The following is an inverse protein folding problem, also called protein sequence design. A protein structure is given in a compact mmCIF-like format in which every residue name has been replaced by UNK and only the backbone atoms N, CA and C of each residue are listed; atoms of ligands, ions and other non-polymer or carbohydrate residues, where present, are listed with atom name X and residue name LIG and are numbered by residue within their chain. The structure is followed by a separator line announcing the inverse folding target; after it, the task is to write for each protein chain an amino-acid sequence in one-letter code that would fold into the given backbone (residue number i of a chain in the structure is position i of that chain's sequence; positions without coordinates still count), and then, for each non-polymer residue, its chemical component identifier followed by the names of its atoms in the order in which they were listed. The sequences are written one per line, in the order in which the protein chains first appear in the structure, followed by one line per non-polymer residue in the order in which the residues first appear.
data_IF_296689681594
#
_entry.id   IF_296689681594
#
_cell.length_a   1.000
_cell.length_b   1.000
_cell.length_c   1.000
_cell.angle_alpha   90.00
_cell.angle_beta   90.00
_cell.angle_gamma   90.00
#
_symmetry.space_group_name_H-M   'P 1'
#
loop_
_entity.id
_entity.type
_entity.pdbx_description
1 polymer ?
#
# COMPACT_ATOMS: atom_id res chain seq x y z
N UNK A 1 -56.41 -61.67 16.70
CA UNK A 1 -55.30 -62.31 17.88
C UNK A 1 -54.49 -62.73 16.52
N UNK A 2 -52.96 -61.71 16.36
CA UNK A 2 -51.72 -61.96 15.32
C UNK A 2 -51.58 -61.05 15.04
N UNK A 3 -50.93 -59.69 15.22
CA UNK A 3 -49.32 -59.61 15.34
C UNK A 3 -48.74 -59.93 14.61
N UNK A 4 -47.94 -58.46 13.75
CA UNK A 4 -46.35 -58.21 13.55
C UNK A 4 -46.94 -56.89 12.36
N UNK A 5 -46.40 -55.81 13.16
CA UNK A 5 -45.14 -55.07 13.10
C UNK A 5 -44.18 -54.31 11.82
N UNK A 6 -44.58 -53.21 12.11
CA UNK A 6 -43.46 -52.19 11.11
C UNK A 6 -42.57 -52.68 10.36
N UNK A 7 -41.98 -52.04 9.24
CA UNK A 7 -40.99 -52.08 8.58
C UNK A 7 -40.79 -50.75 7.82
N UNK A 8 -39.85 -50.31 8.33
CA UNK A 8 -39.31 -48.93 7.91
C UNK A 8 -38.65 -49.21 6.62
N UNK A 9 -38.38 -48.30 5.80
CA UNK A 9 -37.51 -47.90 5.03
C UNK A 9 -37.89 -46.37 3.85
N UNK A 10 -37.10 -45.88 4.28
CA UNK A 10 -36.37 -44.35 3.64
C UNK A 10 -37.03 -44.03 2.47
N UNK A 11 -36.76 -42.86 1.99
CA UNK A 11 -37.24 -41.95 0.81
C UNK A 11 -35.88 -41.02 1.25
N UNK A 12 -34.85 -41.43 0.72
CA UNK A 12 -33.65 -40.16 0.80
C UNK A 12 -33.82 -38.47 0.41
N UNK A 13 -33.89 -38.00 1.38
CA UNK A 13 -34.24 -36.23 1.33
C UNK A 13 -32.61 -36.19 0.68
N UNK A 14 -32.27 -36.14 -0.66
CA UNK A 14 -31.07 -35.19 -0.84
C UNK A 14 -31.06 -33.85 -0.18
N UNK A 15 -29.88 -34.13 1.07
CA UNK A 15 -29.34 -32.69 1.37
C UNK A 15 -28.42 -32.43 0.33
N UNK A 16 -29.24 -31.11 -0.66
CA UNK A 16 -27.96 -30.36 -1.74
C UNK A 16 -27.27 -30.11 -0.79
N UNK A 17 -26.17 -30.02 -0.06
CA UNK A 17 -25.09 -29.04 0.55
C UNK A 17 -24.63 -28.32 -1.03
N UNK A 18 -25.48 -27.07 -1.03
CA UNK A 18 -24.41 -26.19 -1.85
C UNK A 18 -23.78 -25.67 -1.13
N UNK A 19 -22.39 -26.29 -0.93
CA UNK A 19 -21.12 -25.42 -0.89
C UNK A 19 -21.33 -23.72 -1.33
N UNK A 20 -21.74 -22.63 -0.36
CA UNK A 20 -21.37 -21.32 -1.44
C UNK A 20 -19.67 -21.12 -0.68
N UNK A 21 -19.02 -21.37 -1.54
CA UNK A 21 -17.67 -21.40 -1.53
C UNK A 21 -18.06 -19.68 -1.41
N UNK A 22 -18.26 -18.66 0.20
CA UNK A 22 -17.39 -17.25 0.59
C UNK A 22 -16.15 -16.80 0.03
N UNK A 23 -15.69 -16.43 -0.59
CA UNK A 23 -14.45 -15.69 -0.62
C UNK A 23 -14.44 -15.02 0.87
N UNK A 24 -13.54 -16.25 1.58
CA UNK A 24 -13.09 -15.74 3.03
C UNK A 24 -11.46 -14.78 2.65
N UNK A 25 -12.02 -13.40 2.20
CA UNK A 25 -11.13 -12.62 2.53
C UNK A 25 -10.05 -12.49 3.90
N UNK A 26 -9.00 -13.47 3.71
CA UNK A 26 -8.08 -13.56 5.20
C UNK A 26 -7.30 -12.43 5.25
N UNK A 27 -8.14 -11.35 5.78
CA UNK A 27 -7.37 -10.12 6.79
C UNK A 27 -6.10 -10.75 7.02
N UNK A 28 -5.98 -11.77 7.51
CA UNK A 28 -4.93 -12.24 8.23
C UNK A 28 -3.66 -11.81 7.61
N UNK A 29 -3.66 -11.67 5.78
CA UNK A 29 -2.10 -11.25 5.15
C UNK A 29 -2.09 -9.49 4.82
N UNK A 30 -3.06 -8.78 5.44
CA UNK A 30 -2.54 -7.73 5.89
C UNK A 30 -2.15 -6.84 7.07
N UNK A 31 -1.48 -5.83 6.50
CA UNK A 31 -0.30 -5.36 7.33
C UNK A 31 -0.81 -3.93 7.42
N UNK A 32 -0.64 -3.23 8.67
CA UNK A 32 -1.29 -1.13 8.80
C UNK A 32 -0.04 -0.86 8.37
N UNK A 33 0.02 -0.33 7.62
CA UNK A 33 0.95 1.49 7.35
C UNK A 33 0.53 2.42 7.36
N UNK A 34 1.79 3.37 8.27
CA UNK A 34 1.45 4.40 8.27
C UNK A 34 2.57 5.21 7.44
N UNK A 35 2.17 6.24 6.74
CA UNK A 35 2.70 6.85 5.83
C UNK A 35 3.07 8.44 6.22
N UNK A 36 4.20 9.18 6.76
CA UNK A 36 4.47 10.53 6.20
C UNK A 36 4.92 11.08 5.39
N UNK A 37 4.32 12.56 4.54
CA UNK A 37 5.01 12.88 3.39
C UNK A 37 5.43 13.77 3.62
N UNK A 38 6.26 14.95 3.72
CA UNK A 38 6.82 16.19 3.92
C UNK A 38 6.63 16.96 2.27
N UNK A 39 5.62 17.70 2.42
CA UNK A 39 5.97 18.64 1.10
C UNK A 39 6.96 19.53 1.90
N UNK A 40 7.74 20.03 0.40
CA UNK A 40 8.91 21.17 0.95
C UNK A 40 8.50 22.28 0.56
N UNK A 41 9.56 23.30 0.72
CA UNK A 41 8.85 24.90 1.32
C UNK A 41 9.25 25.67 -0.19
N UNK A 42 10.17 24.92 -1.10
CA UNK A 42 10.54 25.94 -2.52
C UNK A 42 9.05 26.33 -2.58
N UNK A 43 9.15 27.67 -3.28
CA UNK A 43 8.15 28.01 -4.35
C UNK A 43 7.43 27.25 -5.12
N UNK A 44 6.28 27.01 -4.94
CA UNK A 44 4.70 26.64 -5.63
C UNK A 44 5.39 25.02 -5.53
N UNK A 45 5.74 24.47 -4.82
CA UNK A 45 6.29 22.51 -3.86
C UNK A 45 4.84 22.18 -4.08
N UNK A 46 3.52 22.76 -3.75
CA UNK A 46 2.38 22.02 -3.23
C UNK A 46 1.71 21.31 -4.67
N UNK A 47 0.83 20.89 -4.50
CA UNK A 47 0.11 20.11 -5.91
C UNK A 47 -1.64 19.84 -5.56
N UNK A 48 -2.05 19.64 -6.78
CA UNK A 48 -3.49 18.87 -6.97
C UNK A 48 -3.71 17.30 -7.28
N UNK A 49 -2.23 17.18 -7.61
CA UNK A 49 -1.98 15.52 -8.70
C UNK A 49 -2.50 14.63 -8.21
N UNK A 50 -2.77 13.84 -7.79
CA UNK A 50 -3.20 12.45 -7.71
C UNK A 50 -1.60 12.03 -7.27
N UNK A 51 -1.45 11.43 -5.78
CA UNK A 51 -0.22 10.81 -5.54
C UNK A 51 0.13 9.22 -5.12
N UNK A 52 0.78 8.43 -6.16
CA UNK A 52 0.63 7.06 -5.44
C UNK A 52 2.04 6.71 -5.01
N UNK A 53 1.84 5.61 -4.16
CA UNK A 53 3.05 5.06 -3.50
C UNK A 53 3.03 3.29 -3.74
N UNK A 54 4.07 2.93 -4.14
CA UNK A 54 4.50 1.61 -4.10
C UNK A 54 5.94 1.62 -3.09
N UNK A 55 5.28 0.18 -2.49
CA UNK A 55 6.71 0.09 -1.53
C UNK A 55 7.19 -1.40 -2.30
N UNK A 56 8.29 -1.78 -1.37
CA UNK A 56 9.18 -2.80 -2.06
C UNK A 56 9.94 -3.37 -0.65
N UNK A 57 10.12 -5.02 -0.10
CA UNK A 57 11.18 -5.79 0.58
C UNK A 57 12.05 -5.64 -0.20
N UNK A 58 12.71 -6.28 0.33
CA UNK A 58 14.65 -7.19 0.05
C UNK A 58 13.74 -8.35 -0.90
N UNK A 59 12.85 -8.97 -0.16
CA UNK A 59 12.39 -10.22 -1.57
C UNK A 59 11.62 -10.02 -2.85
N UNK A 60 11.33 -8.35 -2.91
CA UNK A 60 10.36 -8.41 -4.43
C UNK A 60 9.06 -8.22 -4.17
N UNK A 61 8.85 -8.52 -3.09
CA UNK A 61 7.15 -8.55 -2.84
C UNK A 61 6.99 -6.83 -2.64
N UNK A 62 6.09 -6.40 -3.05
CA UNK A 62 5.36 -4.65 -2.88
C UNK A 62 4.27 -4.87 -2.48
N UNK A 63 3.35 -3.63 -2.13
CA UNK A 63 2.51 -3.06 -1.56
C UNK A 63 2.28 -1.62 -2.39
N UNK A 64 1.02 -1.55 -3.02
CA UNK A 64 0.22 -1.06 -3.79
C UNK A 64 -1.03 0.62 -2.80
N UNK A 65 -0.17 1.19 -3.21
CA UNK A 65 -1.64 2.35 -2.67
C UNK A 65 -1.59 3.57 -3.98
N UNK A 66 -2.39 3.03 -4.54
CA UNK A 66 -2.80 3.72 -5.89
C UNK A 66 -3.05 5.24 -5.97
N UNK A 67 -4.05 5.93 -4.72
CA UNK A 67 -4.15 7.08 -4.43
C UNK A 67 -3.98 7.22 -2.78
N UNK A 68 -2.82 8.28 -2.34
CA UNK A 68 -2.76 7.94 -0.98
C UNK A 68 -3.84 8.86 0.09
N UNK A 69 -5.07 9.49 -0.29
CA UNK A 69 -5.72 10.14 0.36
C UNK A 69 -7.23 9.15 0.26
N UNK A 70 -7.42 8.98 -0.68
CA UNK A 70 -8.64 7.54 -1.09
C UNK A 70 -8.54 6.85 -0.30
N UNK A 71 -6.77 6.23 0.10
CA UNK A 71 -6.94 4.82 0.77
C UNK A 71 -6.39 5.35 2.40
N UNK A 72 -6.04 6.44 2.70
CA UNK A 72 -5.76 6.45 4.60
C UNK A 72 -5.48 7.83 4.74
N UNK A 73 -5.98 9.03 4.14
CA UNK A 73 -6.16 10.31 4.73
C UNK A 73 -6.28 10.55 6.15
N UNK A 74 -5.38 10.91 7.16
CA UNK A 74 -5.51 11.14 8.45
C UNK A 74 -5.59 12.54 8.99
N UNK A 75 -5.78 13.52 8.03
CA UNK A 75 -5.66 15.03 8.33
C UNK A 75 -6.90 15.56 8.74
N UNK A 76 -8.47 14.89 8.43
CA UNK A 76 -9.40 15.33 8.65
C UNK A 76 -10.24 16.33 7.13
N UNK A 77 -11.55 15.98 7.80
CA UNK A 77 -12.40 16.41 6.29
C UNK A 77 -11.81 17.80 6.17
N UNK A 78 -11.82 18.16 4.66
CA UNK A 78 -11.64 19.42 4.13
C UNK A 78 -10.16 19.84 4.31
N UNK A 79 -9.12 19.09 4.95
CA UNK A 79 -7.75 19.20 4.66
C UNK A 79 -7.38 19.38 3.00
N UNK A 80 -6.65 20.38 2.72
CA UNK A 80 -5.71 19.99 1.58
C UNK A 80 -4.29 19.28 1.25
N UNK A 81 -4.42 18.44 0.50
CA UNK A 81 -2.84 17.20 0.92
C UNK A 81 -2.02 17.92 0.20
N UNK A 82 -1.23 17.82 0.04
CA UNK A 82 0.59 17.70 -0.47
C UNK A 82 0.75 18.95 -0.46
N UNK A 83 0.27 20.18 0.22
CA UNK A 83 0.64 21.44 -0.10
C UNK A 83 1.77 21.71 0.52
N UNK A 84 2.34 23.32 0.42
CA UNK A 84 3.95 23.40 0.43
C UNK A 84 4.26 23.96 2.12
N UNK A 85 5.15 23.01 2.40
CA UNK A 85 5.98 23.00 4.10
C UNK A 85 5.07 21.93 4.82
N UNK A 86 3.70 21.79 4.39
CA UNK A 86 2.61 20.28 4.89
C UNK A 86 3.99 18.99 4.99
N UNK A 87 3.14 18.38 6.35
CA UNK A 87 3.71 17.22 6.79
C UNK A 87 2.59 16.57 6.64
N UNK A 88 1.71 15.23 5.70
CA UNK A 88 0.48 14.92 5.84
C UNK A 88 0.77 13.31 6.07
N UNK A 89 0.38 13.07 6.47
CA UNK A 89 -0.13 10.96 7.16
C UNK A 89 -0.96 10.80 7.19
N UNK A 90 -0.82 9.52 6.25
CA UNK A 90 -1.60 8.64 5.64
C UNK A 90 -1.70 7.20 6.61
N UNK A 91 -3.00 6.55 6.61
CA UNK A 91 -2.73 4.87 7.47
C UNK A 91 -3.40 4.33 6.53
N UNK A 92 -3.54 3.33 6.77
CA UNK A 92 -4.36 2.03 5.84
C UNK A 92 -3.69 0.42 6.01
N UNK A 93 -4.57 -0.49 5.49
CA UNK A 93 -4.21 -1.54 5.71
C UNK A 93 -3.88 -2.21 3.88
N UNK A 94 -3.04 -2.42 4.02
CA UNK A 94 -1.95 -3.01 2.38
C UNK A 94 -1.41 -4.32 2.45
N UNK A 95 -1.42 -5.45 1.74
CA UNK A 95 -0.78 -6.61 1.61
C UNK A 95 0.83 -6.57 2.13
N UNK A 96 1.00 -7.34 3.36
CA UNK A 96 2.31 -7.58 3.94
C UNK A 96 2.91 -8.18 3.18
N UNK A 97 4.15 -7.01 3.18
CA UNK A 97 5.33 -7.62 2.80
C UNK A 97 5.87 -8.74 3.15
N UNK A 98 7.09 -9.50 3.02
CA UNK A 98 8.04 -10.53 3.48
C UNK A 98 9.40 -10.09 4.10
N UNK A 99 9.44 -8.98 3.90
CA UNK A 99 10.48 -8.38 5.07
C UNK A 99 10.27 -7.12 5.27
N UNK A 100 11.45 -5.88 6.08
CA UNK A 100 11.18 -4.73 5.86
C UNK A 100 10.96 -3.93 4.89
N UNK A 101 10.79 -2.94 4.78
CA UNK A 101 10.50 -1.91 3.64
C UNK A 101 11.80 -1.59 3.36
N UNK A 102 12.02 -1.49 2.21
CA UNK A 102 13.77 -0.93 1.71
C UNK A 102 13.09 -0.10 0.18
N UNK A 103 13.02 -0.44 -0.19
CA UNK A 103 12.67 0.82 -1.35
C UNK A 103 11.24 1.13 -1.18
N UNK A 104 10.47 2.31 -1.99
CA UNK A 104 9.38 2.73 -2.95
C UNK A 104 10.07 4.04 -4.53
N UNK A 105 8.81 3.68 -5.13
CA UNK A 105 8.30 4.37 -5.70
C UNK A 105 7.12 5.08 -5.69
N UNK A 106 7.33 6.43 -5.27
CA UNK A 106 6.35 7.63 -5.35
C UNK A 106 6.24 8.15 -6.81
N UNK A 107 5.07 8.30 -6.87
CA UNK A 107 4.35 8.71 -8.56
C UNK A 107 3.11 9.28 -8.38
N UNK A 108 3.14 10.85 -9.54
CA UNK A 108 2.52 12.11 -9.05
C UNK A 108 1.45 11.21 -11.02
N UNK A 109 0.62 11.53 -10.42
CA UNK A 109 -0.42 11.40 -12.35
C UNK A 109 0.19 13.27 -13.19
N UNK A 110 0.08 14.13 -12.20
CA UNK A 110 0.16 14.95 -13.04
C UNK A 110 -0.64 15.76 -13.56
N UNK A 111 -2.18 15.65 -13.19
CA UNK A 111 -2.99 16.26 -13.33
C UNK A 111 -3.39 17.57 -12.54
N UNK A 112 -4.22 18.45 -12.85
CA UNK A 112 -4.96 19.68 -12.35
C UNK A 112 -3.89 21.18 -12.66
N UNK A 113 -4.01 22.01 -12.03
CA UNK A 113 -3.49 23.13 -12.39
C UNK A 113 -2.28 23.47 -11.74
N UNK A 114 -2.10 23.00 -10.31
CA UNK A 114 -0.63 22.86 -9.99
C UNK A 114 -0.62 21.40 -9.67
N UNK A 115 0.10 21.19 -11.07
CA UNK A 115 0.67 19.16 -10.93
C UNK A 115 1.83 19.34 -10.97
N UNK A 116 2.77 19.98 -10.75
CA UNK A 116 4.09 20.33 -10.08
C UNK A 116 4.41 20.35 -8.99
N UNK A 117 5.05 18.76 -8.28
CA UNK A 117 4.90 18.78 -6.38
C UNK A 117 6.51 18.33 -6.24
N UNK A 118 7.32 19.11 -5.12
CA UNK A 118 8.48 19.14 -4.53
C UNK A 118 8.56 18.20 -3.40
N UNK A 119 8.40 16.98 -2.99
CA UNK A 119 8.62 16.70 -1.90
C UNK A 119 10.00 16.39 -1.86
N UNK A 120 9.57 16.44 0.45
CA UNK A 120 11.38 16.43 0.80
C UNK A 120 11.71 14.66 0.97
N UNK A 121 10.38 14.44 1.76
CA UNK A 121 10.66 12.63 2.05
C UNK A 121 9.57 11.78 2.26
N UNK A 122 9.90 11.03 1.89
CA UNK A 122 8.30 9.91 2.67
C UNK A 122 8.96 8.99 3.73
N UNK A 123 8.36 8.76 4.94
CA UNK A 123 8.73 8.12 5.98
C UNK A 123 7.17 7.01 6.17
N UNK A 124 7.75 5.70 5.92
CA UNK A 124 6.71 4.28 5.93
C UNK A 124 7.40 3.51 7.46
N UNK A 125 5.90 3.41 8.04
CA UNK A 125 5.59 2.57 9.37
C UNK A 125 5.25 1.29 8.47
N UNK A 126 5.69 -0.01 8.82
CA UNK A 126 4.96 -1.18 8.44
C UNK A 126 5.03 -1.91 9.81
N UNK A 127 3.78 -2.63 9.72
CA UNK A 127 3.20 -3.19 11.09
C UNK A 127 2.38 -4.65 11.15
N UNK A 128 2.92 -5.40 11.20
CA UNK A 128 2.14 -6.93 10.94
C UNK A 128 2.01 -7.53 12.82
N UNK A 129 0.17 -7.18 12.89
CA UNK A 129 -0.25 -7.45 13.69
C UNK A 129 0.11 -8.83 14.45
N UNK A 130 0.52 -9.98 13.67
CA UNK A 130 0.67 -11.30 13.97
C UNK A 130 1.67 -11.50 14.99
N UNK A 131 2.84 -11.13 13.89
CA UNK A 131 4.17 -11.23 14.46
C UNK A 131 4.63 -10.26 15.46
N UNK A 132 4.04 -9.07 15.82
CA UNK A 132 4.53 -8.02 16.28
C UNK A 132 6.04 -7.10 15.91
N UNK A 133 6.24 -7.85 14.48
CA UNK A 133 6.96 -7.22 13.82
C UNK A 133 6.90 -5.45 13.57
N UNK A 134 7.81 -4.44 13.57
CA UNK A 134 7.31 -3.28 13.07
C UNK A 134 8.93 -3.02 11.92
N UNK A 135 8.82 -1.83 10.89
CA UNK A 135 9.58 -2.11 10.19
C UNK A 135 9.29 -0.24 9.59
N UNK A 136 10.64 1.03 10.08
CA UNK A 136 10.46 1.75 9.47
C UNK A 136 11.30 2.13 8.88
N UNK A 137 11.35 2.71 8.08
CA UNK A 137 11.77 3.54 6.88
C UNK A 137 11.86 4.96 5.99
N UNK A 138 12.76 5.88 6.42
CA UNK A 138 12.75 7.25 5.71
C UNK A 138 13.85 7.10 4.44
N UNK A 139 12.74 7.66 3.41
CA UNK A 139 13.05 7.92 2.37
C UNK A 139 13.55 9.30 2.05
N UNK A 140 14.61 9.76 1.56
CA UNK A 140 14.82 11.28 1.38
C UNK A 140 14.50 11.41 -0.60
N UNK A 141 13.71 11.92 -0.55
CA UNK A 141 13.21 12.30 -1.88
C UNK A 141 13.94 13.54 -2.62
N UNK A 142 13.94 14.81 -1.77
CA UNK A 142 14.20 15.81 -2.41
C UNK A 142 14.05 16.02 -3.55
N UNK A 143 13.11 16.13 -4.38
CA UNK A 143 12.99 16.05 -6.02
C UNK A 143 11.93 16.56 -6.56
N UNK A 144 11.74 17.37 -7.62
CA UNK A 144 10.54 17.80 -8.08
C UNK A 144 9.47 16.56 -8.97
N UNK A 145 8.66 16.22 -8.45
CA UNK A 145 7.44 15.28 -9.15
C UNK A 145 6.77 15.80 -10.48
N UNK A 146 7.01 16.32 -11.15
CA UNK A 146 6.59 17.70 -12.66
C UNK A 146 7.54 17.34 -13.85
N UNK A 147 6.79 17.82 -14.50
CA UNK A 147 7.23 17.78 -16.57
C UNK A 147 7.65 19.02 -16.62
N UNK A 148 7.70 19.99 -16.06
CA UNK A 148 8.11 21.55 -16.23
C UNK A 148 9.31 22.16 -15.37
N UNK A 149 9.52 21.14 -14.06
CA UNK A 149 10.41 20.97 -13.60
C UNK A 149 11.90 20.30 -13.52
N UNK A 150 13.08 20.26 -13.24
CA UNK A 150 14.10 19.10 -13.64
C UNK A 150 13.98 18.48 -12.14
N UNK A 151 13.84 16.90 -12.03
CA UNK A 151 13.70 16.05 -13.22
C UNK A 151 13.00 15.72 -14.59
N UNK A 152 12.34 16.66 -14.23
CA UNK A 152 10.98 16.34 -15.42
C UNK A 152 10.31 15.23 -15.64
N UNK A 153 10.71 14.43 -14.11
CA UNK A 153 10.17 12.88 -14.10
C UNK A 153 8.91 12.99 -12.80
N UNK A 154 7.86 12.36 -13.46
CA UNK A 154 6.62 12.09 -12.48
C UNK A 154 6.94 11.20 -11.23
N UNK A 155 7.83 11.01 -11.34
CA UNK A 155 8.28 9.67 -10.21
C UNK A 155 9.75 9.87 -9.55
N UNK A 156 9.54 9.39 -8.69
CA UNK A 156 11.17 9.18 -7.42
C UNK A 156 11.08 7.55 -6.85
N UNK A 157 11.75 6.74 -7.00
CA UNK A 157 12.71 6.09 -6.51
C UNK A 157 13.36 5.82 -5.99
N UNK A 158 13.70 5.02 -5.06
CA UNK A 158 14.49 5.13 -3.66
C UNK A 158 15.05 3.41 -3.50
N UNK A 159 15.75 3.46 -3.44
CA UNK A 159 16.59 1.53 -3.12
C UNK A 159 17.36 1.90 -2.41
N UNK A 160 17.03 1.55 -0.52
CA UNK A 160 17.91 1.40 0.59
C UNK A 160 18.26 -0.43 0.93
N UNK A 161 17.12 -1.25 -0.09
CA UNK A 161 17.52 -2.50 -0.07
C UNK A 161 19.30 -2.86 -0.31
N UNK A 162 19.49 -3.96 0.72
CA UNK A 162 20.58 -4.43 0.69
C UNK A 162 21.44 -5.59 -0.64
N UNK A 163 22.42 -4.82 -0.88
CA UNK A 163 22.88 -6.13 -1.85
C UNK A 163 23.29 -7.11 -1.81
N UNK A 164 23.24 -7.66 -0.72
CA UNK A 164 23.79 -8.96 -0.40
C UNK A 164 22.38 -10.04 -0.22
N UNK A 165 21.11 -9.19 -0.54
CA UNK A 165 19.96 -10.37 -0.59
C UNK A 165 19.55 -10.22 -2.01
N UNK A 166 20.04 -9.28 -3.20
CA UNK A 166 19.79 -9.02 -4.40
C UNK A 166 20.27 -10.51 -5.10
N UNK A 167 21.45 -10.97 -4.41
CA UNK A 167 21.84 -11.89 -4.57
C UNK A 167 21.39 -13.31 -4.78
N UNK A 168 20.45 -13.62 -4.15
CA UNK A 168 18.73 -14.71 -4.40
C UNK A 168 18.16 -14.38 -5.96
N UNK A 169 18.22 -14.00 -6.87
CA UNK A 169 17.33 -13.69 -8.05
C UNK A 169 15.86 -12.82 -7.40
N UNK A 170 16.40 -11.55 -7.14
CA UNK A 170 15.28 -10.07 -7.13
C UNK A 170 15.54 -9.51 -8.27
N UNK A 171 14.68 -9.38 -9.33
CA UNK A 171 15.26 -8.00 -10.20
C UNK A 171 13.51 -7.35 -9.63
N UNK A 172 13.93 -6.83 -8.67
CA UNK A 172 13.24 -4.83 -8.61
C UNK A 172 13.57 -4.45 -9.33
N UNK A 173 12.66 -3.90 -9.89
CA UNK A 173 13.03 -2.82 -11.43
C UNK A 173 13.92 -1.83 -11.25
N UNK A 174 15.06 -1.78 -11.45
CA UNK A 174 15.97 -0.99 -11.70
C UNK A 174 16.27 -0.66 -13.09
N UNK A 175 15.47 0.30 -13.47
CA UNK A 175 16.02 1.83 -14.51
C UNK A 175 14.93 1.10 -15.75
#
# INVERSE_FOLDING_TARGET
MSRGSSAILLRLLLLTTVAIALPLDNDEDKCVFTVYIRTGTAWKAGTDSVMSLRLYDSYGQDAVISDLVSWGGLMGPFHDYFERGNLDIFSGLGSCLSGPVCAMNLTSDGSGDHHGWYCNYVEVTMSESRRRSCSQEKFEVEQWLARDASPYELSAIRNHCSDLVKNRRVVIPTM
#
